data_IF_165708960868
#
_entry.id   IF_165708960868
#
_cell.length_a   1.000
_cell.length_b   1.000
_cell.length_c   1.000
_cell.angle_alpha   90.00
_cell.angle_beta   90.00
_cell.angle_gamma   90.00
#
_symmetry.space_group_name_H-M   'P 1'
#
loop_
_entity.id
_entity.type
_entity.pdbx_description
1 polymer ?
#
# COMPACT_ATOMS: atom_id res chain seq x y z
N UNK A 1 37.12 8.16 8.14
CA UNK A 1 35.65 7.38 7.31
C UNK A 1 34.51 7.65 8.17
N UNK A 2 34.13 8.71 8.25
CA UNK A 2 32.77 9.34 8.66
C UNK A 2 32.27 10.01 7.87
N UNK A 3 32.82 10.51 6.81
CA UNK A 3 31.89 11.44 5.73
C UNK A 3 31.04 10.44 4.34
N UNK A 4 31.64 9.68 4.42
CA UNK A 4 31.06 9.04 3.44
C UNK A 4 29.69 8.15 3.71
N UNK A 5 29.40 7.89 5.30
CA UNK A 5 27.98 7.14 5.48
C UNK A 5 27.25 8.55 5.36
N UNK A 6 27.43 9.74 5.83
CA UNK A 6 26.64 10.58 6.18
C UNK A 6 25.73 10.96 5.09
N UNK A 7 27.01 11.23 4.00
CA UNK A 7 26.41 11.40 2.40
C UNK A 7 25.43 10.92 2.21
N UNK A 8 25.51 9.21 1.95
CA UNK A 8 25.00 7.84 1.64
C UNK A 8 23.28 7.94 2.22
N UNK A 9 23.52 8.05 3.30
CA UNK A 9 22.27 8.17 4.54
C UNK A 9 21.31 9.03 4.41
N UNK A 10 21.68 10.09 3.93
CA UNK A 10 21.03 11.68 3.43
C UNK A 10 20.46 11.81 2.12
N UNK A 11 21.48 11.20 0.79
CA UNK A 11 20.72 10.74 -0.46
C UNK A 11 20.04 9.71 -0.40
N UNK A 12 20.09 8.40 0.17
CA UNK A 12 19.23 7.45 0.46
C UNK A 12 17.72 8.19 1.29
N UNK A 13 18.15 8.78 2.23
CA UNK A 13 16.39 9.49 2.60
C UNK A 13 15.95 10.21 1.82
N UNK A 14 17.06 11.29 1.30
CA UNK A 14 15.92 12.37 0.44
C UNK A 14 15.61 11.12 -1.22
N UNK A 15 15.94 9.87 -1.14
CA UNK A 15 15.52 9.19 -2.42
C UNK A 15 14.49 8.54 -2.22
N UNK A 16 14.81 7.52 -0.64
CA UNK A 16 13.66 7.43 -0.16
C UNK A 16 12.30 8.57 0.15
N UNK A 17 12.65 9.41 -0.14
CA UNK A 17 11.50 10.30 0.51
C UNK A 17 10.29 10.73 -0.77
N UNK A 18 11.62 10.61 -1.98
CA UNK A 18 11.14 11.81 -2.81
C UNK A 18 10.37 10.16 -3.74
N UNK A 19 10.62 8.90 -3.85
CA UNK A 19 9.92 7.63 -4.01
C UNK A 19 8.30 7.66 -3.23
N UNK A 20 8.80 7.95 -1.96
CA UNK A 20 7.58 7.65 -0.87
C UNK A 20 6.27 8.88 -1.44
N UNK A 21 7.07 10.00 -1.97
CA UNK A 21 6.04 11.19 -2.61
C UNK A 21 5.70 10.88 -3.64
N UNK A 22 5.95 10.45 -4.88
CA UNK A 22 5.80 10.06 -5.90
C UNK A 22 4.49 8.42 -6.36
N UNK A 23 5.20 7.76 -4.79
CA UNK A 23 4.42 6.34 -4.57
C UNK A 23 3.20 6.81 -4.10
N UNK A 24 2.91 7.52 -2.68
CA UNK A 24 1.77 8.26 -2.46
C UNK A 24 0.74 9.03 -2.97
N UNK A 25 1.52 9.47 -4.49
CA UNK A 25 0.85 10.50 -5.54
C UNK A 25 0.09 9.45 -6.33
N UNK A 26 1.05 8.41 -6.67
CA UNK A 26 0.38 7.40 -7.82
C UNK A 26 -0.73 6.40 -7.03
N UNK A 27 -0.33 5.68 -5.75
CA UNK A 27 -1.14 5.26 -4.54
C UNK A 27 -2.87 6.02 -4.80
N UNK A 28 -2.76 6.98 -4.70
CA UNK A 28 -4.53 7.83 -5.21
C UNK A 28 -5.15 7.27 -6.45
N UNK A 29 -4.27 7.00 -7.19
CA UNK A 29 -5.05 6.82 -8.71
C UNK A 29 -5.08 5.45 -8.65
N UNK A 30 -4.42 4.59 -8.12
CA UNK A 30 -4.48 2.67 -8.50
C UNK A 30 -5.48 2.89 -7.08
N UNK A 31 -5.82 3.66 -5.98
CA UNK A 31 -7.01 3.44 -5.21
C UNK A 31 -8.80 3.26 -5.51
N UNK A 32 -8.49 4.65 -6.80
CA UNK A 32 -9.72 4.88 -7.49
C UNK A 32 -10.10 3.74 -8.01
N UNK A 33 -9.09 3.21 -9.15
CA UNK A 33 -9.62 2.42 -10.28
C UNK A 33 -9.43 0.79 -9.51
N UNK A 34 -8.69 0.41 -8.26
CA UNK A 34 -8.92 -0.61 -7.82
C UNK A 34 -10.03 -0.68 -7.12
N UNK A 35 -10.97 0.45 -6.64
CA UNK A 35 -11.84 0.70 -5.98
C UNK A 35 -13.39 0.48 -6.75
N UNK A 36 -12.70 1.09 -8.26
CA UNK A 36 -13.55 0.82 -9.10
C UNK A 36 -13.71 -0.47 -10.03
N UNK A 37 -12.65 -1.04 -9.91
CA UNK A 37 -12.50 -2.58 -10.36
C UNK A 37 -13.38 -3.85 -9.27
N UNK A 38 -12.81 -3.31 -7.68
CA UNK A 38 -13.44 -4.12 -6.77
C UNK A 38 -14.79 -4.19 -6.87
N UNK A 39 -15.36 -2.57 -6.87
CA UNK A 39 -16.82 -2.65 -6.71
C UNK A 39 -17.59 -3.36 -7.91
N UNK A 40 -17.00 -3.09 -9.12
CA UNK A 40 -17.27 -3.78 -10.70
C UNK A 40 -17.63 -5.40 -10.41
N UNK A 41 -16.27 -5.86 -9.57
CA UNK A 41 -16.31 -7.14 -9.38
C UNK A 41 -17.16 -7.98 -8.22
N UNK A 42 -17.52 -6.96 -7.21
CA UNK A 42 -19.08 -7.54 -6.63
C UNK A 42 -20.12 -7.15 -7.14
N UNK A 43 -20.22 -6.12 -7.67
CA UNK A 43 -21.58 -6.12 -8.66
C UNK A 43 -21.88 -7.58 -9.72
N UNK A 44 -20.38 -7.64 -10.13
CA UNK A 44 -20.76 -8.83 -11.35
C UNK A 44 -20.82 -10.01 -10.31
N UNK A 45 -20.29 -10.55 -9.14
CA UNK A 45 -20.58 -11.76 -8.24
C UNK A 45 -21.85 -11.44 -8.02
N UNK A 46 -22.51 -10.07 -7.31
CA UNK A 46 -24.16 -10.32 -6.94
C UNK A 46 -24.93 -10.84 -7.98
N UNK A 47 -24.55 -10.52 -9.50
CA UNK A 47 -25.54 -11.11 -10.45
C UNK A 47 -25.35 -11.91 -10.94
N UNK A 48 -24.41 -13.06 -10.48
CA UNK A 48 -23.69 -14.33 -10.30
C UNK A 48 -24.41 -15.03 -9.37
N UNK A 49 -24.08 -14.75 -8.20
CA UNK A 49 -24.97 -15.42 -6.76
C UNK A 49 -26.22 -15.42 -7.23
N UNK A 50 -27.12 -14.56 -7.53
CA UNK A 50 -28.43 -14.49 -7.87
C UNK A 50 -29.05 -15.72 -9.08
N UNK A 51 -28.12 -16.13 -10.10
CA UNK A 51 -28.64 -17.30 -10.78
C UNK A 51 -28.03 -18.60 -10.30
N UNK A 52 -27.33 -18.49 -8.60
CA UNK A 52 -26.88 -19.90 -8.52
C UNK A 52 -25.55 -20.30 -8.87
N UNK A 53 -24.92 -19.66 -9.55
CA UNK A 53 -23.79 -20.86 -10.61
C UNK A 53 -22.32 -20.39 -9.26
N UNK A 54 -22.34 -19.62 -8.15
CA UNK A 54 -21.30 -18.83 -7.45
C UNK A 54 -21.87 -19.39 -5.91
N UNK A 55 -21.62 -19.66 -5.11
CA UNK A 55 -21.26 -19.71 -3.49
C UNK A 55 -20.33 -18.55 -3.51
N UNK A 56 -20.65 -17.11 -2.91
CA UNK A 56 -19.98 -15.98 -2.37
C UNK A 56 -19.63 -16.67 -0.93
N UNK A 57 -17.95 -17.26 -0.77
CA UNK A 57 -18.34 -17.53 0.38
C UNK A 57 -17.21 -16.51 1.32
N UNK A 58 -18.10 -15.54 2.01
CA UNK A 58 -17.82 -14.06 2.52
C UNK A 58 -16.64 -14.42 3.61
N UNK A 59 -16.57 -15.06 4.16
CA UNK A 59 -15.31 -16.06 4.91
C UNK A 59 -14.04 -16.06 4.84
N UNK A 60 -13.95 -16.90 2.88
CA UNK A 60 -12.88 -16.64 2.66
C UNK A 60 -12.20 -15.23 2.13
N UNK A 61 -13.05 -14.46 1.80
CA UNK A 61 -12.62 -13.19 1.45
C UNK A 61 -12.06 -12.35 2.60
N UNK A 62 -13.47 -12.66 4.06
CA UNK A 62 -12.89 -12.01 5.31
C UNK A 62 -10.98 -12.06 5.31
N UNK A 63 -10.89 -13.76 5.06
CA UNK A 63 -9.62 -14.48 5.30
C UNK A 63 -8.50 -13.39 4.32
N UNK A 64 -8.74 -13.27 3.09
CA UNK A 64 -8.08 -12.90 2.20
C UNK A 64 -7.80 -11.45 2.36
N UNK A 65 -8.79 -10.60 2.80
CA UNK A 65 -8.57 -9.34 3.20
C UNK A 65 -7.78 -9.32 4.58
N UNK A 66 -7.90 -10.39 5.44
CA UNK A 66 -7.27 -9.81 7.02
C UNK A 66 -5.74 -10.65 6.56
N UNK A 67 -5.40 -10.90 5.76
CA UNK A 67 -3.92 -11.76 5.60
C UNK A 67 -3.42 -10.54 4.46
N UNK A 68 -3.99 -9.77 3.78
CA UNK A 68 -3.52 -8.59 3.42
C UNK A 68 -3.04 -7.73 4.46
N UNK A 69 -3.99 -7.45 4.80
CA UNK A 69 -3.83 -6.50 6.03
C UNK A 69 -2.73 -6.57 6.99
N UNK A 70 -2.55 -8.08 7.54
CA UNK A 70 -1.70 -8.76 8.14
C UNK A 70 -0.31 -8.39 7.66
N UNK A 71 -0.09 -8.28 6.36
CA UNK A 71 1.87 -8.71 5.62
C UNK A 71 1.60 -7.48 5.71
N UNK A 72 0.55 -6.49 5.13
CA UNK A 72 0.72 -4.90 5.34
C UNK A 72 1.23 -4.27 6.18
N UNK A 73 0.71 -4.41 7.68
CA UNK A 73 0.71 -4.42 8.78
C UNK A 73 2.45 -4.44 9.50
N UNK A 74 2.89 -5.84 8.95
CA UNK A 74 4.36 -6.50 9.31
C UNK A 74 5.05 -5.74 8.90
N UNK A 75 5.07 -5.48 6.76
CA UNK A 75 5.97 -5.07 6.10
C UNK A 75 5.90 -2.94 6.55
N UNK A 76 4.62 -2.10 7.48
CA UNK A 76 4.51 -0.89 7.36
C UNK A 76 5.46 -0.93 9.10
N UNK A 77 5.27 -2.11 9.84
CA UNK A 77 6.41 -2.38 11.06
C UNK A 77 8.10 -2.37 10.39
N UNK A 78 8.33 -3.03 9.91
CA UNK A 78 9.44 -3.26 9.52
C UNK A 78 10.54 -1.98 8.34
N UNK A 79 9.35 -1.52 8.08
CA UNK A 79 9.24 -0.08 7.30
C UNK A 79 9.91 1.10 8.52
N UNK A 80 9.07 0.75 9.01
CA UNK A 80 9.29 1.83 10.20
C UNK A 80 10.62 1.57 11.47
N UNK A 81 10.35 0.38 11.28
CA UNK A 81 12.10 -0.08 12.39
C UNK A 81 13.39 0.23 11.31
N UNK A 82 13.30 0.31 10.38
CA UNK A 82 14.32 0.49 8.91
C UNK A 82 14.06 2.16 9.64
N UNK A 83 14.20 2.76 10.67
CA UNK A 83 13.97 3.92 10.29
C UNK A 83 14.44 5.07 9.41
N UNK A 84 15.82 4.97 9.50
CA UNK A 84 16.97 5.86 8.30
C UNK A 84 15.71 5.94 7.26
N UNK A 85 15.27 4.61 6.26
CA UNK A 85 14.87 4.45 4.93
C UNK A 85 12.98 5.20 5.09
N UNK A 86 12.86 3.82 6.33
CA UNK A 86 11.29 4.14 6.24
C UNK A 86 10.85 5.46 7.11
N UNK A 87 11.19 6.09 7.73
CA UNK A 87 11.31 7.60 8.32
C UNK A 87 10.68 8.57 6.89
N UNK A 88 11.73 8.76 6.01
CA UNK A 88 11.67 9.27 5.44
C UNK A 88 10.93 9.00 4.29
N UNK A 89 10.55 7.61 3.93
CA UNK A 89 9.28 7.28 2.86
C UNK A 89 7.83 7.42 3.51
N UNK A 90 8.12 7.49 5.05
CA UNK A 90 6.52 7.57 5.61
C UNK A 90 6.13 8.99 5.52
N UNK A 91 6.76 9.99 5.46
CA UNK A 91 6.53 11.60 5.51
C UNK A 91 6.13 11.41 4.32
N UNK A 92 6.86 11.47 3.40
CA UNK A 92 6.98 11.57 1.83
C UNK A 92 5.71 10.91 1.60
N UNK A 93 5.12 9.97 1.63
CA UNK A 93 3.87 9.22 1.49
C UNK A 93 2.61 9.98 2.10
N UNK A 94 2.96 10.24 3.09
CA UNK A 94 1.56 10.77 4.00
C UNK A 94 1.73 12.06 3.50
N UNK A 95 2.68 13.10 2.51
CA UNK A 95 2.58 14.57 2.22
C UNK A 95 2.26 14.11 0.45
N UNK A 96 2.65 12.59 -0.21
CA UNK A 96 2.50 12.25 -1.06
C UNK A 96 0.62 12.12 -1.35
N UNK A 97 0.36 11.31 -0.20
CA UNK A 97 -1.16 11.11 -0.31
C UNK A 97 -2.02 11.97 -0.24
N UNK A 98 -1.65 13.11 0.23
CA UNK A 98 -2.80 14.29 0.60
C UNK A 98 -2.58 15.50 -0.56
N UNK A 99 -1.31 15.53 -1.03
CA UNK A 99 -1.63 16.39 -2.66
C UNK A 99 -2.31 15.98 -3.51
#
# INVERSE_FOLDING_TARGET
MEDIFGQEVLKDLGFGGALGFLVGFTLKRVFKIAAFILGLYILSLIWLADKGVISVNWAAFGKFAGSFFSSFESFAKTAVRTVSFGGSFAIGFVAGMKV
#
